data_IF_874227688990
#
_entry.id   IF_874227688990
#
_cell.length_a   1.000
_cell.length_b   1.000
_cell.length_c   1.000
_cell.angle_alpha   90.00
_cell.angle_beta   90.00
_cell.angle_gamma   90.00
#
_symmetry.space_group_name_H-M   'P 1'
#
loop_
_entity.id
_entity.type
_entity.pdbx_description
1 polymer ?
#
# COMPACT_ATOMS: atom_id res chain seq x y z
N UNK A 1 2.86 -65.45 -35.02
CA UNK A 1 2.54 -65.27 -33.40
C UNK A 1 3.32 -63.95 -32.86
N UNK A 2 4.55 -64.24 -33.12
CA UNK A 2 5.79 -63.32 -32.27
C UNK A 2 5.41 -61.86 -32.56
N UNK A 3 5.04 -61.69 -33.36
CA UNK A 3 4.75 -60.02 -34.09
C UNK A 3 3.38 -59.29 -33.55
N UNK A 4 2.73 -59.68 -33.09
CA UNK A 4 1.53 -59.54 -32.40
C UNK A 4 1.77 -59.56 -31.12
N UNK A 5 2.49 -60.20 -30.36
CA UNK A 5 2.45 -60.06 -29.29
C UNK A 5 3.49 -58.63 -28.56
N UNK A 6 4.55 -58.52 -29.49
CA UNK A 6 5.31 -57.22 -29.27
C UNK A 6 4.98 -56.13 -29.71
N UNK A 7 3.74 -55.74 -30.16
CA UNK A 7 2.93 -54.95 -30.64
C UNK A 7 2.34 -54.54 -29.44
N UNK A 8 1.77 -55.41 -29.15
CA UNK A 8 0.87 -55.13 -27.90
C UNK A 8 1.94 -54.72 -26.28
N UNK A 9 2.77 -55.31 -26.37
CA UNK A 9 3.55 -54.99 -25.23
C UNK A 9 4.28 -53.65 -25.80
N UNK A 10 4.72 -53.14 -26.56
CA UNK A 10 4.73 -51.25 -26.64
C UNK A 10 3.89 -51.11 -25.97
N UNK A 11 2.46 -51.29 -26.65
CA UNK A 11 1.58 -49.91 -26.78
C UNK A 11 1.15 -50.29 -24.92
N UNK A 12 1.18 -50.93 -24.79
CA UNK A 12 0.53 -51.69 -22.82
C UNK A 12 1.97 -50.51 -22.39
N UNK A 13 3.10 -50.47 -22.49
CA UNK A 13 4.20 -49.61 -21.79
C UNK A 13 3.91 -47.82 -22.89
N UNK A 14 3.54 -48.05 -23.93
CA UNK A 14 3.43 -46.63 -23.64
C UNK A 14 2.31 -45.73 -23.00
N UNK A 15 1.04 -46.80 -22.81
CA UNK A 15 -0.36 -46.31 -22.35
C UNK A 15 0.10 -45.99 -20.80
N UNK A 16 1.15 -46.81 -20.17
CA UNK A 16 1.93 -46.86 -18.47
C UNK A 16 2.30 -45.43 -18.60
N UNK A 17 3.33 -45.08 -19.81
CA UNK A 17 4.17 -44.10 -19.35
C UNK A 17 3.21 -42.61 -19.76
N UNK A 18 1.98 -42.74 -20.64
CA UNK A 18 1.20 -41.93 -20.67
C UNK A 18 0.39 -41.62 -19.35
N UNK A 19 -0.15 -42.62 -18.61
CA UNK A 19 -0.74 -42.60 -17.65
C UNK A 19 0.00 -41.74 -16.19
N UNK A 20 1.67 -42.35 -16.37
CA UNK A 20 2.22 -41.90 -15.08
C UNK A 20 2.24 -40.27 -15.58
N UNK A 21 2.51 -39.91 -16.36
CA UNK A 21 3.06 -38.28 -17.35
C UNK A 21 1.74 -37.62 -16.91
N UNK A 22 0.08 -38.13 -16.94
CA UNK A 22 -0.73 -37.43 -17.34
C UNK A 22 -1.36 -37.61 -15.16
N UNK A 23 -0.82 -38.17 -14.78
CA UNK A 23 -0.78 -38.56 -13.01
C UNK A 23 0.12 -37.55 -12.56
N UNK A 24 1.40 -37.48 -13.46
CA UNK A 24 2.49 -36.16 -12.88
C UNK A 24 1.97 -35.17 -13.00
N UNK A 25 1.75 -34.73 -14.40
CA UNK A 25 0.99 -33.25 -14.43
C UNK A 25 -0.21 -32.77 -13.84
N UNK A 26 -1.16 -33.75 -13.27
CA UNK A 26 -2.01 -33.54 -12.12
C UNK A 26 -1.30 -33.17 -11.39
N UNK A 27 -0.67 -34.04 -10.50
CA UNK A 27 0.26 -33.42 -9.13
C UNK A 27 0.77 -31.96 -9.54
N UNK A 28 1.37 -31.74 -10.59
CA UNK A 28 2.14 -30.47 -10.86
C UNK A 28 1.02 -29.11 -10.73
N UNK A 29 -0.07 -29.30 -11.12
CA UNK A 29 -1.26 -28.47 -11.10
C UNK A 29 -2.29 -28.22 -9.73
N UNK A 30 -2.26 -29.52 -9.13
CA UNK A 30 -2.43 -29.06 -7.85
C UNK A 30 -1.67 -28.51 -6.73
N UNK A 31 -0.15 -28.94 -6.68
CA UNK A 31 0.60 -28.16 -6.23
C UNK A 31 0.35 -26.43 -6.38
N UNK A 32 0.53 -26.37 -7.86
CA UNK A 32 0.37 -25.01 -8.75
C UNK A 32 -0.73 -24.27 -7.96
N UNK A 33 -1.92 -24.76 -8.04
CA UNK A 33 -3.68 -24.71 -7.45
C UNK A 33 -3.47 -23.78 -5.85
N UNK A 34 -2.54 -24.51 -5.11
CA UNK A 34 -2.29 -24.59 -3.52
C UNK A 34 -1.84 -23.57 -3.18
N UNK A 35 -0.89 -23.42 -4.12
CA UNK A 35 0.42 -22.05 -3.94
C UNK A 35 -0.75 -21.01 -4.34
N UNK A 36 -1.43 -21.06 -5.27
CA UNK A 36 -2.21 -19.75 -5.97
C UNK A 36 -3.44 -19.59 -4.92
N UNK A 37 -4.13 -20.45 -4.30
CA UNK A 37 -4.90 -20.33 -3.00
C UNK A 37 -4.39 -19.96 -2.04
N UNK A 38 -3.42 -20.43 -1.45
CA UNK A 38 -2.92 -19.45 -0.24
C UNK A 38 -2.03 -17.88 -0.41
N UNK A 39 -1.27 -17.62 -1.80
CA UNK A 39 -1.33 -16.41 -2.54
C UNK A 39 -2.32 -15.30 -1.98
N UNK A 40 -3.60 -15.43 -3.07
CA UNK A 40 -4.79 -15.27 -3.09
C UNK A 40 -5.39 -15.09 -1.37
N UNK A 41 -5.75 -15.97 -0.28
CA UNK A 41 -5.97 -16.22 0.36
C UNK A 41 -5.12 -14.41 1.59
N UNK A 42 -3.83 -14.83 1.19
CA UNK A 42 -3.08 -13.86 1.59
C UNK A 42 -3.20 -12.54 1.10
N UNK A 43 -2.98 -12.36 0.04
CA UNK A 43 -3.54 -10.99 -0.68
C UNK A 43 -4.97 -10.53 -0.27
N UNK A 44 -6.08 -11.17 -0.56
CA UNK A 44 -6.90 -11.39 0.60
C UNK A 44 -7.15 -10.70 1.97
N UNK A 45 -6.29 -11.75 2.69
CA UNK A 45 -5.88 -10.40 3.98
C UNK A 45 -5.65 -9.03 3.82
N UNK A 46 -4.90 -8.84 3.11
CA UNK A 46 -3.48 -7.68 3.21
C UNK A 46 -4.83 -6.82 2.98
N UNK A 47 -5.92 -7.05 1.57
CA UNK A 47 -6.90 -6.04 0.72
C UNK A 47 -7.68 -5.24 1.96
N UNK A 48 -8.00 -6.79 3.35
CA UNK A 48 -9.32 -5.98 4.25
C UNK A 48 -7.98 -5.27 4.98
N UNK A 49 -6.89 -5.68 5.40
CA UNK A 49 -6.55 -5.01 6.62
C UNK A 49 -6.12 -3.75 5.65
N UNK A 50 -5.79 -3.09 4.92
CA UNK A 50 -5.84 -2.16 4.29
C UNK A 50 -7.29 -0.90 3.86
N UNK A 51 -8.21 -1.49 3.57
CA UNK A 51 -9.24 -1.08 4.05
C UNK A 51 -9.92 -0.77 5.05
N UNK A 52 -9.49 -1.19 6.27
CA UNK A 52 -9.74 -1.02 7.64
C UNK A 52 -9.11 0.20 8.04
N UNK A 53 -7.72 0.15 7.19
CA UNK A 53 -7.02 1.21 7.73
C UNK A 53 -7.32 2.47 6.80
N UNK A 54 -8.07 2.49 5.89
CA UNK A 54 -8.43 3.46 5.45
C UNK A 54 -9.74 4.09 5.90
N UNK A 55 -10.53 3.38 6.48
CA UNK A 55 -11.67 3.58 7.27
C UNK A 55 -11.71 3.91 8.45
N UNK A 56 -10.85 3.55 9.25
CA UNK A 56 -9.98 4.81 10.37
C UNK A 56 -9.91 5.91 9.86
N UNK A 57 -8.68 6.17 8.73
CA UNK A 57 -8.06 7.39 8.47
C UNK A 57 -9.38 7.94 7.88
N UNK A 58 -10.73 7.73 7.53
CA UNK A 58 -11.77 8.49 7.16
C UNK A 58 -12.52 8.94 8.10
N UNK A 59 -12.75 7.83 9.42
CA UNK A 59 -13.51 7.80 10.17
C UNK A 59 -12.74 9.24 11.33
N UNK A 60 -10.89 9.37 11.74
CA UNK A 60 -10.49 10.05 12.15
C UNK A 60 -10.45 11.44 11.53
N UNK A 61 -10.43 11.52 9.74
CA UNK A 61 -10.84 13.08 9.39
C UNK A 61 -11.37 13.32 9.63
N UNK A 62 -13.27 12.87 9.63
CA UNK A 62 -14.16 13.53 9.76
C UNK A 62 -14.73 14.18 11.33
N UNK A 63 -13.63 13.27 12.13
CA UNK A 63 -13.99 13.53 14.05
C UNK A 63 -13.01 14.97 14.27
N UNK A 64 -11.96 14.85 13.53
CA UNK A 64 -11.25 16.13 13.32
C UNK A 64 -11.47 17.71 12.69
N UNK A 65 -12.36 17.44 11.46
CA UNK A 65 -13.11 18.49 10.75
C UNK A 65 -14.27 18.92 11.30
N UNK A 66 -14.85 17.79 12.38
CA UNK A 66 -16.41 18.52 12.97
C UNK A 66 -15.90 19.39 14.88
N UNK A 67 -14.67 18.50 14.77
CA UNK A 67 -13.72 19.53 16.33
C UNK A 67 -13.58 20.81 15.76
N UNK A 68 -12.70 20.81 14.31
CA UNK A 68 -11.86 22.29 13.77
C UNK A 68 -13.45 23.05 13.89
N UNK A 69 -14.24 22.58 13.04
CA UNK A 69 -15.81 23.30 12.97
C UNK A 69 -16.45 23.59 14.16
N UNK A 70 -16.58 23.06 15.06
CA UNK A 70 -17.21 23.10 16.65
C UNK A 70 -15.98 24.25 17.53
N UNK A 71 -14.57 24.06 17.51
CA UNK A 71 -13.37 25.34 17.72
C UNK A 71 -13.98 26.14 16.78
N UNK A 72 -13.64 26.77 16.10
CA UNK A 72 -14.09 27.54 15.51
C UNK A 72 -15.81 28.09 15.27
N UNK A 73 -16.55 27.34 15.77
CA UNK A 73 -18.03 27.68 16.09
C UNK A 73 -18.67 28.42 17.43
N UNK A 74 -17.48 27.57 18.48
CA UNK A 74 -17.69 28.24 19.79
C UNK A 74 -16.79 28.99 20.86
N UNK A 75 -15.53 29.01 20.20
CA UNK A 75 -14.67 30.09 20.36
C UNK A 75 -14.30 31.55 19.92
N UNK A 76 -14.71 32.86 20.35
CA UNK A 76 -14.55 33.35 19.77
C UNK A 76 -13.07 34.05 19.86
N UNK A 77 -12.37 33.73 20.57
CA UNK A 77 -10.95 34.09 20.50
C UNK A 77 -10.29 32.73 19.42
N UNK A 78 -10.46 31.84 18.93
CA UNK A 78 -10.20 31.29 17.77
C UNK A 78 -10.66 31.48 16.75
N UNK A 79 -11.61 31.93 16.62
CA UNK A 79 -12.25 32.79 15.68
C UNK A 79 -11.52 34.03 15.32
N UNK A 80 -11.29 34.86 16.36
CA UNK A 80 -10.65 36.28 15.55
C UNK A 80 -9.10 35.71 15.21
N UNK A 81 -8.88 34.72 16.08
CA UNK A 81 -7.00 33.91 15.36
C UNK A 81 -6.89 33.67 13.94
N UNK A 82 -7.81 32.83 13.45
CA UNK A 82 -8.51 32.15 12.25
C UNK A 82 -8.57 33.40 10.83
N UNK A 83 -9.90 34.39 11.47
CA UNK A 83 -9.56 35.19 10.71
C UNK A 83 -8.37 36.13 10.55
N UNK A 84 -7.41 36.94 11.36
CA UNK A 84 -6.38 36.51 10.97
C UNK A 84 -5.46 36.62 10.04
N UNK A 85 -4.91 37.83 9.33
CA UNK A 85 -4.10 37.55 8.24
C UNK A 85 -2.64 36.72 8.77
N UNK A 86 -2.34 35.36 8.57
CA UNK A 86 -1.06 35.08 8.65
C UNK A 86 0.40 35.61 8.52
N UNK A 87 1.41 36.12 9.26
CA UNK A 87 2.52 36.77 8.58
C UNK A 87 2.95 36.12 7.78
N UNK A 88 4.25 37.01 6.63
CA UNK A 88 4.19 36.54 5.57
C UNK A 88 5.12 35.53 5.56
N UNK A 89 6.35 35.31 6.42
CA UNK A 89 7.06 34.53 7.12
C UNK A 89 6.37 33.06 6.66
N UNK A 90 5.32 32.96 7.50
CA UNK A 90 4.74 31.54 7.67
C UNK A 90 3.47 31.18 6.00
N UNK A 91 3.09 32.45 5.70
CA UNK A 91 3.03 32.27 4.45
C UNK A 91 3.58 31.40 3.64
N UNK A 92 4.90 31.58 3.26
CA UNK A 92 5.48 31.44 2.29
C UNK A 92 6.10 30.53 3.01
N UNK A 93 6.16 29.32 3.99
CA UNK A 93 6.26 28.61 4.18
C UNK A 93 5.46 27.11 3.58
N UNK A 94 3.86 28.01 3.73
CA UNK A 94 3.19 27.22 3.25
C UNK A 94 2.66 26.97 1.30
N UNK A 95 3.03 28.10 0.94
CA UNK A 95 3.34 28.12 -0.75
C UNK A 95 4.49 27.20 -0.93
N UNK A 96 4.74 25.93 -0.84
CA UNK A 96 5.48 24.46 -1.10
C UNK A 96 4.92 24.25 -2.59
N UNK A 97 5.78 24.34 -3.61
CA UNK A 97 5.59 24.06 -5.05
C UNK A 97 5.79 22.08 -4.88
N UNK A 98 4.24 21.76 -5.70
CA UNK A 98 3.37 20.32 -4.91
C UNK A 98 4.97 19.45 -5.71
N UNK A 99 4.87 18.39 -4.51
CA UNK A 99 5.83 17.57 -4.67
C UNK A 99 5.19 16.81 -5.57
N UNK A 100 5.58 16.20 -7.25
CA UNK A 100 5.14 15.41 -7.93
C UNK A 100 6.04 13.95 -8.07
N UNK A 101 5.72 13.17 -7.30
CA UNK A 101 6.10 12.12 -6.82
C UNK A 101 6.83 11.78 -6.04
N UNK A 102 7.31 9.87 -5.85
CA UNK A 102 8.67 10.07 -4.73
C UNK A 102 10.04 10.36 -5.16
N UNK A 103 10.28 10.52 -5.77
CA UNK A 103 11.65 10.82 -5.94
C UNK A 103 11.99 12.25 -5.91
N UNK A 104 11.08 13.57 -6.40
CA UNK A 104 10.90 14.54 -6.08
C UNK A 104 10.66 14.96 -4.25
N UNK A 105 10.15 13.89 -3.47
CA UNK A 105 10.37 13.89 -2.05
C UNK A 105 11.12 13.67 -1.38
N UNK A 106 12.08 12.83 -1.79
CA UNK A 106 13.26 11.60 -1.94
C UNK A 106 14.69 13.13 -2.02
N UNK A 107 14.96 13.68 -2.77
CA UNK A 107 15.95 14.88 -2.51
C UNK A 107 15.45 16.13 -1.85
N UNK A 108 14.27 16.04 -1.74
CA UNK A 108 14.12 17.06 -0.42
C UNK A 108 14.22 16.63 1.03
N UNK A 109 14.37 15.67 1.30
CA UNK A 109 14.85 15.47 2.70
C UNK A 109 16.38 15.77 2.53
N UNK A 110 17.07 17.12 3.23
CA UNK A 110 17.99 17.72 3.65
C UNK A 110 18.57 16.36 4.71
N UNK A 111 20.09 15.76 4.21
CA UNK A 111 20.53 15.32 4.91
C UNK A 111 20.51 15.65 6.82
N UNK A 112 20.01 15.68 7.62
CA UNK A 112 19.41 15.58 8.73
C UNK A 112 20.25 16.74 9.56
N UNK A 113 20.60 18.15 8.61
CA UNK A 113 20.98 19.35 9.33
C UNK A 113 20.01 20.06 10.08
N UNK A 114 20.65 19.59 11.69
CA UNK A 114 20.41 20.15 12.81
C UNK A 114 19.02 21.68 12.91
N UNK A 115 18.23 21.61 13.00
CA UNK A 115 17.16 22.62 12.78
C UNK A 115 17.68 23.54 13.79
N UNK A 116 18.33 24.99 12.74
CA UNK A 116 18.74 26.40 14.09
C UNK A 116 17.43 26.19 15.19
N UNK A 117 17.63 26.25 16.69
CA UNK A 117 16.88 26.95 17.59
C UNK A 117 16.21 27.91 17.38
N UNK A 118 14.63 28.17 17.15
CA UNK A 118 14.25 29.24 17.26
C UNK A 118 14.39 30.28 18.17
N UNK A 119 15.51 31.23 18.23
CA UNK A 119 15.88 32.39 19.03
C UNK A 119 16.90 33.23 18.42
N UNK A 120 16.36 34.77 18.34
CA UNK A 120 17.09 35.54 18.42
C UNK A 120 17.20 36.88 17.38
N UNK A 121 16.59 37.45 16.83
CA UNK A 121 16.53 38.87 16.44
C UNK A 121 15.41 40.04 16.72
N UNK A 122 15.41 40.06 17.82
CA UNK A 122 14.72 41.71 18.44
C UNK A 122 16.37 41.86 19.44
N UNK A 123 16.54 42.94 18.54
CA UNK A 123 17.89 44.25 19.05
C UNK A 123 17.79 45.76 18.09
N UNK A 124 17.38 46.29 18.87
CA UNK A 124 17.15 47.69 18.93
C UNK A 124 16.40 48.72 17.39
#
# INVERSE_FOLDING_TARGET
>A
MGLVIYVQCNDLKAAKERAARAEQATRDRDDTLKTLMEAATRNKKAAAKLQAARDNIAATLTERENLIESLQHDDPTIRTWADTALPDAVARLWEHPAVTGADDYRQRLPSAHALQPAGGSAQN
#
